data_IF_591167191328
#
_entry.id   IF_591167191328
#
_cell.length_a   1.000
_cell.length_b   1.000
_cell.length_c   1.000
_cell.angle_alpha   90.00
_cell.angle_beta   90.00
_cell.angle_gamma   90.00
#
_symmetry.space_group_name_H-M   'P 1'
#
loop_
_entity.id
_entity.type
_entity.pdbx_description
1 polymer ?
#
# COMPACT_ATOMS: atom_id res chain seq x y z
N UNK A 1 -68.02 -12.75 -53.01
CA UNK A 1 -68.29 -12.00 -54.05
C UNK A 1 -66.94 -10.79 -53.81
N UNK A 2 -65.58 -11.21 -54.20
CA UNK A 2 -64.99 -10.85 -55.37
C UNK A 2 -65.13 -9.77 -55.74
N UNK A 3 -63.99 -8.80 -55.79
CA UNK A 3 -63.21 -8.32 -56.94
C UNK A 3 -62.16 -7.77 -56.86
N UNK A 4 -61.40 -8.52 -56.71
CA UNK A 4 -59.62 -8.43 -57.17
C UNK A 4 -59.55 -7.07 -58.28
N UNK A 5 -58.89 -5.89 -59.01
CA UNK A 5 -58.72 -5.33 -59.85
C UNK A 5 -57.24 -5.16 -59.53
N UNK A 6 -55.85 -5.78 -60.23
CA UNK A 6 -54.83 -5.89 -60.02
C UNK A 6 -54.08 -4.99 -61.32
N UNK A 7 -53.49 -3.62 -61.14
CA UNK A 7 -52.27 -3.64 -62.34
C UNK A 7 -51.50 -2.42 -61.75
N UNK A 8 -49.97 -2.42 -61.84
CA UNK A 8 -49.33 -1.45 -62.30
C UNK A 8 -48.73 -0.22 -61.48
N UNK A 9 -47.49 -0.50 -60.83
CA UNK A 9 -46.59 -0.41 -60.93
C UNK A 9 -45.65 0.99 -61.82
N UNK A 10 -45.92 1.95 -61.09
CA UNK A 10 -44.59 2.75 -61.39
C UNK A 10 -43.84 2.91 -60.13
N UNK A 11 -42.54 2.54 -60.29
CA UNK A 11 -41.68 2.39 -59.61
C UNK A 11 -41.09 3.79 -59.25
N UNK A 12 -41.28 4.47 -57.98
CA UNK A 12 -40.80 5.25 -57.76
C UNK A 12 -40.56 5.09 -56.18
N UNK A 13 -39.50 4.04 -56.14
CA UNK A 13 -38.67 4.07 -55.22
C UNK A 13 -37.76 5.64 -54.54
N UNK A 14 -38.56 6.47 -53.74
CA UNK A 14 -37.71 6.90 -52.64
C UNK A 14 -36.97 6.13 -51.74
N UNK A 15 -35.53 5.58 -52.39
CA UNK A 15 -34.64 4.92 -52.19
C UNK A 15 -34.45 6.39 -50.82
N UNK A 16 -34.21 6.45 -49.96
CA UNK A 16 -33.67 7.40 -48.84
C UNK A 16 -32.18 6.25 -49.11
N UNK A 17 -31.22 6.49 -49.82
CA UNK A 17 -30.10 6.15 -49.52
C UNK A 17 -29.17 6.45 -48.21
N UNK A 18 -30.04 5.19 -46.90
CA UNK A 18 -28.86 5.39 -46.18
C UNK A 18 -28.05 4.79 -46.72
N UNK A 19 -26.72 4.92 -46.98
CA UNK A 19 -25.72 4.53 -47.24
C UNK A 19 -25.45 3.45 -46.40
N UNK A 20 -25.53 2.31 -46.74
CA UNK A 20 -24.50 1.32 -45.98
C UNK A 20 -23.06 1.54 -46.68
N UNK A 21 -22.77 2.29 -46.36
CA UNK A 21 -21.16 2.02 -45.80
C UNK A 21 -20.91 1.21 -44.64
N UNK A 22 -20.93 0.08 -44.93
CA UNK A 22 -20.16 -0.60 -44.32
C UNK A 22 -18.10 -0.22 -43.98
N UNK A 23 -18.83 0.30 -43.06
CA UNK A 23 -17.82 0.50 -41.84
C UNK A 23 -17.70 -0.52 -40.79
N UNK A 24 -17.09 -1.79 -41.50
CA UNK A 24 -16.80 -2.64 -40.61
C UNK A 24 -15.15 -2.16 -39.94
N UNK A 25 -14.93 -1.34 -38.87
CA UNK A 25 -14.08 -1.39 -38.30
C UNK A 25 -15.00 -1.22 -36.74
N UNK A 26 -14.18 -1.76 -35.93
CA UNK A 26 -14.59 -1.84 -34.60
C UNK A 26 -14.96 -0.85 -33.68
N UNK A 27 -16.25 -0.63 -33.76
CA UNK A 27 -16.61 0.15 -32.19
C UNK A 27 -16.50 -0.71 -31.08
N UNK A 28 -15.14 -0.83 -30.49
CA UNK A 28 -14.77 -1.47 -29.40
C UNK A 28 -14.78 -0.22 -28.34
N UNK A 29 -15.71 -0.39 -27.19
CA UNK A 29 -15.35 -0.23 -25.89
C UNK A 29 -14.04 0.55 -25.49
N UNK A 30 -13.90 1.94 -24.80
CA UNK A 30 -13.18 1.76 -23.31
C UNK A 30 -12.86 3.59 -23.20
N UNK A 31 -13.71 4.20 -22.36
CA UNK A 31 -13.35 5.51 -21.63
C UNK A 31 -13.33 5.93 -20.33
N UNK A 32 -13.37 4.72 -19.67
CA UNK A 32 -12.46 5.14 -18.36
C UNK A 32 -11.16 4.61 -18.81
N UNK A 33 -10.10 5.41 -18.54
CA UNK A 33 -9.11 5.11 -19.21
C UNK A 33 -8.21 3.81 -18.54
N UNK A 34 -8.26 2.34 -18.45
CA UNK A 34 -6.98 1.83 -18.61
C UNK A 34 -6.16 2.19 -19.94
N UNK A 35 -5.40 3.04 -19.44
CA UNK A 35 -4.32 3.45 -20.21
C UNK A 35 -2.93 2.83 -19.59
N UNK A 36 -2.83 1.61 -19.94
CA UNK A 36 -1.82 0.85 -19.70
C UNK A 36 -0.02 1.69 -19.65
N UNK A 37 0.72 1.85 -19.14
CA UNK A 37 1.50 2.38 -18.71
C UNK A 37 2.64 1.48 -20.11
N UNK A 38 2.60 2.06 -21.49
CA UNK A 38 3.75 2.05 -22.17
C UNK A 38 5.16 1.63 -21.55
N UNK A 39 5.61 1.02 -20.86
CA UNK A 39 7.14 0.38 -20.26
C UNK A 39 7.30 0.64 -18.48
N UNK A 40 5.60 0.01 -18.19
CA UNK A 40 5.83 -1.12 -16.91
C UNK A 40 4.96 -1.86 -16.65
N UNK A 41 5.14 -2.90 -17.59
CA UNK A 41 3.91 -3.78 -16.76
C UNK A 41 3.80 -4.23 -15.68
N UNK A 42 2.85 -4.54 -15.17
CA UNK A 42 2.28 -4.81 -13.85
C UNK A 42 2.81 -6.16 -14.07
N UNK A 43 3.78 -6.66 -12.41
CA UNK A 43 4.53 -8.18 -11.88
C UNK A 43 5.69 -8.23 -11.86
N UNK A 44 6.61 -6.73 -11.81
CA UNK A 44 7.67 -6.56 -11.46
C UNK A 44 8.57 -6.78 -9.99
N UNK A 45 9.17 -7.68 -9.57
CA UNK A 45 9.99 -7.90 -8.21
C UNK A 45 10.85 -6.43 -7.89
N UNK A 46 11.26 -6.38 -6.48
CA UNK A 46 11.83 -5.50 -6.12
C UNK A 46 13.20 -5.75 -6.63
N UNK A 47 13.86 -6.67 -7.28
CA UNK A 47 15.34 -6.68 -8.20
C UNK A 47 15.31 -6.15 -9.46
N UNK A 48 14.14 -5.86 -10.30
CA UNK A 48 14.40 -5.27 -11.38
C UNK A 48 14.03 -3.79 -11.47
N UNK A 49 13.95 -2.95 -10.40
CA UNK A 49 14.21 -1.48 -10.48
C UNK A 49 15.26 -1.46 -9.34
N UNK A 50 16.39 -0.07 -9.76
CA UNK A 50 17.01 0.39 -8.98
C UNK A 50 16.02 1.56 -8.08
N UNK A 51 16.52 1.67 -6.83
CA UNK A 51 15.91 3.08 -6.61
C UNK A 51 16.13 3.95 -7.00
N UNK A 52 15.96 5.36 -6.86
CA UNK A 52 16.42 6.30 -7.23
C UNK A 52 16.54 7.16 -9.26
N UNK A 53 16.24 5.38 -9.90
CA UNK A 53 16.19 5.42 -11.46
C UNK A 53 15.12 6.32 -11.81
N UNK A 54 15.37 7.39 -13.07
CA UNK A 54 14.48 7.86 -13.44
C UNK A 54 14.14 7.68 -15.10
N UNK A 55 12.69 7.87 -15.17
CA UNK A 55 12.15 7.66 -16.20
C UNK A 55 11.31 7.85 -16.97
N UNK A 56 9.90 7.86 -17.52
CA UNK A 56 8.73 8.72 -17.93
C UNK A 56 7.58 8.01 -17.67
N UNK A 57 6.57 7.80 -17.41
CA UNK A 57 5.67 7.29 -17.54
C UNK A 57 4.55 8.38 -18.31
N UNK A 58 3.71 6.96 -19.38
CA UNK A 58 2.44 8.11 -20.21
C UNK A 58 1.13 7.67 -19.46
N UNK A 59 1.09 8.98 -19.38
CA UNK A 59 -0.26 9.49 -18.33
C UNK A 59 -1.88 10.73 -19.37
N UNK A 60 -2.37 9.54 -19.98
CA UNK A 60 -3.49 10.31 -20.75
C UNK A 60 -2.61 11.04 -21.86
N UNK A 61 -1.48 9.96 -23.06
CA UNK A 61 -0.88 10.95 -24.05
C UNK A 61 0.02 12.02 -23.41
N UNK A 62 0.33 12.11 -22.44
CA UNK A 62 1.29 12.62 -21.90
C UNK A 62 2.32 12.05 -21.15
N UNK A 63 3.85 12.10 -21.28
CA UNK A 63 4.62 11.91 -21.01
C UNK A 63 5.23 12.48 -19.83
N UNK A 64 5.42 11.80 -18.87
CA UNK A 64 5.56 12.91 -17.20
C UNK A 64 6.92 11.76 -16.50
N UNK A 65 7.94 12.96 -16.37
CA UNK A 65 9.24 11.79 -15.53
C UNK A 65 8.91 11.69 -13.99
N UNK A 66 9.30 10.30 -13.99
CA UNK A 66 9.03 9.67 -12.15
C UNK A 66 10.63 9.31 -12.26
N UNK A 67 10.91 9.29 -10.98
CA UNK A 67 11.60 8.22 -10.40
C UNK A 67 11.13 7.49 -9.55
N UNK A 68 11.62 6.49 -9.39
CA UNK A 68 11.22 4.69 -9.16
C UNK A 68 11.86 5.02 -7.35
N UNK A 69 10.59 4.58 -6.39
CA UNK A 69 10.89 4.68 -5.17
C UNK A 69 10.50 3.44 -4.40
N UNK A 70 11.04 3.09 -3.63
CA UNK A 70 10.50 2.13 -2.31
C UNK A 70 9.75 2.51 -1.52
N UNK A 71 8.72 1.64 -0.95
CA UNK A 71 7.48 2.44 -0.17
C UNK A 71 7.33 0.90 0.90
N UNK A 72 7.83 1.21 2.62
CA UNK A 72 8.07 0.55 3.66
C UNK A 72 6.13 0.47 3.79
N UNK A 73 6.00 -1.40 3.69
CA UNK A 73 5.07 -1.60 4.33
C UNK A 73 4.66 -1.07 5.72
N UNK A 74 3.97 -1.22 6.93
CA UNK A 74 3.91 -0.82 8.21
C UNK A 74 4.80 -2.47 8.92
N UNK A 75 4.57 -3.13 8.42
CA UNK A 75 5.69 -4.19 8.77
C UNK A 75 7.11 -5.05 7.87
N UNK A 76 7.51 -3.71 7.10
CA UNK A 76 8.76 -3.50 6.18
C UNK A 76 9.53 -4.81 5.98
N UNK A 77 8.16 -6.02 5.65
CA UNK A 77 8.81 -7.26 5.11
C UNK A 77 9.19 -6.77 3.61
N UNK A 78 8.32 -6.54 3.26
CA UNK A 78 7.93 -6.16 1.75
C UNK A 78 8.07 -4.28 1.31
N UNK A 79 8.92 -4.41 0.25
CA UNK A 79 8.38 -2.93 -0.03
C UNK A 79 7.84 -2.81 -1.25
N UNK A 80 6.67 -1.77 -1.31
CA UNK A 80 5.75 -1.51 -2.63
C UNK A 80 6.46 -0.99 -3.49
N UNK A 81 6.83 -0.61 -4.23
CA UNK A 81 7.00 -0.46 -5.52
C UNK A 81 6.20 0.91 -5.92
N UNK A 82 6.85 2.22 -5.76
CA UNK A 82 6.27 3.40 -6.01
C UNK A 82 6.60 4.10 -7.35
N UNK A 83 6.18 4.78 -7.57
CA UNK A 83 7.10 6.20 -8.51
C UNK A 83 6.89 7.80 -8.31
N UNK A 84 8.01 8.61 -7.55
CA UNK A 84 7.74 9.55 -7.65
C UNK A 84 7.27 10.51 -8.78
N UNK A 85 6.52 11.19 -8.86
CA UNK A 85 6.11 11.65 -9.99
C UNK A 85 6.56 13.29 -9.65
N UNK A 86 7.72 13.94 -10.68
CA UNK A 86 8.51 14.68 -10.37
C UNK A 86 8.23 15.73 -11.34
N UNK A 87 6.96 16.00 -11.77
CA UNK A 87 6.26 17.23 -12.95
C UNK A 87 4.74 16.89 -13.09
N UNK A 88 3.92 17.54 -12.49
CA UNK A 88 2.62 17.53 -13.13
C UNK A 88 2.37 18.07 -14.48
N UNK A 89 0.65 17.23 -14.99
CA UNK A 89 0.33 17.38 -16.22
C UNK A 89 -0.20 19.08 -16.66
N UNK A 90 0.17 19.16 -17.68
CA UNK A 90 -0.26 20.04 -18.15
C UNK A 90 -1.65 20.85 -17.42
N UNK A 91 -1.45 22.35 -17.26
CA UNK A 91 -2.91 22.44 -17.03
C UNK A 91 -4.07 22.48 -17.48
N UNK A 92 -4.29 22.64 -18.91
CA UNK A 92 -5.72 22.60 -20.18
C UNK A 92 -5.45 21.06 -19.66
N UNK A 93 -5.29 20.31 -19.94
CA UNK A 93 -4.98 18.56 -19.45
C UNK A 93 -6.16 18.33 -17.90
N UNK A 94 -5.09 19.18 -17.17
CA UNK A 94 -6.11 18.68 -15.86
C UNK A 94 -6.99 19.32 -15.60
N UNK A 95 -7.66 20.66 -16.12
CA UNK A 95 -8.89 21.57 -16.28
C UNK A 95 -10.13 20.34 -16.92
N UNK A 96 -9.64 19.62 -18.32
CA UNK A 96 -10.23 18.65 -18.99
C UNK A 96 -10.90 17.56 -17.99
N UNK A 97 -9.53 16.93 -17.22
CA UNK A 97 -10.04 15.46 -16.86
C UNK A 97 -10.95 16.10 -15.31
N UNK A 98 -10.93 17.07 -15.02
CA UNK A 98 -11.60 18.01 -13.50
C UNK A 98 -12.87 17.39 -14.32
N UNK A 99 -13.33 17.40 -15.32
CA UNK A 99 -15.17 17.52 -15.74
C UNK A 99 -15.01 16.11 -15.89
N UNK A 100 -14.05 15.63 -16.55
CA UNK A 100 -14.57 13.74 -16.84
C UNK A 100 -15.58 12.92 -15.85
N UNK A 101 -15.66 13.69 -14.43
CA UNK A 101 -16.17 12.73 -13.78
C UNK A 101 -17.53 13.58 -13.76
N UNK A 102 -17.84 14.89 -13.85
CA UNK A 102 -18.99 15.35 -13.38
C UNK A 102 -20.55 15.17 -13.79
N UNK A 103 -20.66 13.99 -14.23
CA UNK A 103 -21.75 12.93 -14.59
C UNK A 103 -21.87 12.25 -13.44
N UNK A 104 -20.80 11.70 -12.23
CA UNK A 104 -21.14 10.38 -11.33
C UNK A 104 -21.73 11.23 -10.45
N UNK A 105 -22.60 10.63 -9.33
CA UNK A 105 -22.61 11.28 -8.30
C UNK A 105 -22.11 11.55 -7.24
N UNK A 106 -21.24 11.81 -7.52
CA UNK A 106 -20.15 12.34 -6.39
C UNK A 106 -19.55 13.34 -5.75
N UNK A 107 -19.17 13.74 -4.73
CA UNK A 107 -18.80 15.44 -4.38
C UNK A 107 -17.17 15.32 -4.65
N UNK A 108 -16.82 16.43 -5.57
CA UNK A 108 -15.20 16.37 -5.97
C UNK A 108 -15.24 17.51 -4.43
N UNK A 109 -14.33 16.51 -3.75
CA UNK A 109 -13.03 17.45 -2.92
C UNK A 109 -12.06 18.19 -3.17
N UNK A 110 -10.95 17.20 -4.08
CA UNK A 110 -10.23 18.27 -4.64
C UNK A 110 -9.62 18.18 -6.48
N UNK A 111 -9.50 18.92 -7.19
CA UNK A 111 -9.44 19.00 -8.59
C UNK A 111 -8.37 17.98 -9.14
N UNK A 112 -8.38 17.61 -10.03
CA UNK A 112 -7.44 16.49 -10.98
C UNK A 112 -5.69 17.08 -10.68
N UNK A 113 -5.24 15.59 -10.61
CA UNK A 113 -3.97 15.75 -10.14
C UNK A 113 -3.55 14.46 -10.66
N UNK A 114 -2.07 14.69 -11.49
CA UNK A 114 -1.14 13.32 -11.18
C UNK A 114 -0.43 12.72 -10.93
N UNK A 115 0.04 13.37 -9.80
CA UNK A 115 1.02 13.77 -8.69
C UNK A 115 1.25 12.30 -8.34
N UNK A 116 -0.31 11.75 -7.85
CA UNK A 116 -0.43 10.55 -6.94
C UNK A 116 -2.37 10.06 -7.61
N UNK A 117 -2.17 8.70 -7.44
CA UNK A 117 -3.34 8.13 -7.17
C UNK A 117 -4.32 7.08 -6.50
N UNK A 118 -5.10 6.21 -6.56
CA UNK A 118 -6.15 5.69 -5.40
C UNK A 118 -5.65 5.13 -4.56
N UNK A 119 -4.39 4.03 -5.08
CA UNK A 119 -3.31 3.17 -4.28
C UNK A 119 -2.97 4.29 -3.35
N UNK A 120 -2.11 4.88 -3.91
CA UNK A 120 -1.37 5.89 -2.87
C UNK A 120 -1.93 6.42 -2.08
N UNK A 121 -3.27 7.33 -2.66
CA UNK A 121 -3.99 8.00 -1.29
C UNK A 121 -4.54 7.03 -0.25
N UNK A 122 -4.81 5.61 -0.86
CA UNK A 122 -5.43 4.92 0.14
C UNK A 122 -4.30 4.34 1.10
N UNK A 123 -3.37 3.80 1.14
CA UNK A 123 -2.46 3.07 1.16
C UNK A 123 -1.10 3.66 1.79
N UNK A 124 -0.90 5.05 1.54
CA UNK A 124 0.48 5.97 1.65
C UNK A 124 0.21 7.00 2.39
N UNK A 125 0.06 7.96 1.51
CA UNK A 125 -0.19 9.34 1.80
C UNK A 125 -1.51 10.10 1.41
N UNK A 126 -2.57 10.28 2.57
CA UNK A 126 -3.73 11.31 2.24
C UNK A 126 -3.07 12.79 1.78
N UNK A 127 -1.73 13.54 1.97
CA UNK A 127 -1.34 14.90 1.74
C UNK A 127 -1.68 14.88 0.88
N UNK A 128 -2.17 16.63 0.79
CA UNK A 128 -1.71 17.36 -0.38
C UNK A 128 -0.22 17.60 -1.37
N UNK A 129 0.75 16.87 -0.49
CA UNK A 129 2.01 16.96 -1.00
C UNK A 129 2.40 15.60 -1.28
N UNK A 130 1.49 14.81 -1.47
CA UNK A 130 1.99 13.37 -2.02
C UNK A 130 2.06 13.37 -3.69
N UNK A 131 3.36 13.08 -4.22
CA UNK A 131 3.78 13.03 -5.11
C UNK A 131 3.92 11.47 -5.31
N UNK A 132 3.27 10.54 -5.03
CA UNK A 132 3.59 9.24 -4.86
C UNK A 132 2.77 8.43 -5.72
N UNK A 133 2.92 7.64 -7.22
CA UNK A 133 1.64 6.78 -7.71
C UNK A 133 2.40 5.23 -7.38
N UNK A 134 1.06 4.33 -7.06
CA UNK A 134 1.36 3.03 -6.84
C UNK A 134 0.58 2.40 -7.55
N UNK A 135 1.05 1.18 -8.24
CA UNK A 135 0.45 0.49 -9.47
C UNK A 135 0.04 -0.57 -8.63
N UNK A 136 0.67 -1.27 -7.84
CA UNK A 136 0.24 -2.54 -7.38
C UNK A 136 0.19 -2.28 -5.95
N UNK A 137 -0.66 -2.16 -4.72
CA UNK A 137 -0.78 -1.70 -3.74
C UNK A 137 -0.41 -3.29 -2.56
N UNK A 138 -0.50 -4.48 -3.71
CA UNK A 138 -0.69 -5.83 -2.70
C UNK A 138 0.29 -6.17 -2.08
N UNK A 139 1.28 -5.47 -1.74
CA UNK A 139 2.39 -6.14 -0.34
C UNK A 139 1.64 -5.29 0.90
N UNK A 140 1.00 -3.76 0.73
CA UNK A 140 0.29 -3.45 1.78
C UNK A 140 -0.65 -4.68 2.71
N UNK A 141 -1.01 -5.52 1.69
CA UNK A 141 -2.39 -6.35 2.46
C UNK A 141 -1.95 -7.92 2.32
N UNK A 142 -0.54 -8.02 1.84
CA UNK A 142 -0.46 -9.69 1.73
C UNK A 142 0.76 -9.93 2.76
N UNK A 143 1.66 -8.87 2.92
CA UNK A 143 2.72 -9.26 3.79
C UNK A 143 2.43 -9.34 5.24
N UNK A 144 1.37 -8.66 5.92
CA UNK A 144 0.92 -8.88 7.15
C UNK A 144 0.63 -7.63 7.95
N UNK A 145 0.66 -6.47 7.33
CA UNK A 145 0.26 -5.81 8.08
C UNK A 145 -0.78 -5.32 8.31
N UNK A 146 -2.12 -5.54 7.04
CA UNK A 146 -3.43 -4.73 7.59
C UNK A 146 -4.25 -6.81 7.48
N UNK A 147 -5.33 -6.85 8.27
CA UNK A 147 -6.23 -7.77 8.09
C UNK A 147 -7.55 -7.34 7.07
N UNK A 148 -7.77 -8.25 6.39
CA UNK A 148 -9.14 -8.05 6.12
C UNK A 148 -10.24 -8.37 6.77
N UNK A 149 -11.15 -7.65 6.70
CA UNK A 149 -12.29 -7.20 7.71
C UNK A 149 -13.82 -7.68 7.04
N UNK A 150 -14.77 -8.46 7.18
CA UNK A 150 -15.83 -8.37 6.49
C UNK A 150 -16.50 -7.52 7.42
N UNK A 151 -16.71 -6.72 8.64
CA UNK A 151 -17.51 -5.81 9.14
C UNK A 151 -16.64 -4.35 8.76
N UNK A 152 -17.15 -3.02 7.93
CA UNK A 152 -16.25 -1.82 7.35
C UNK A 152 -16.49 -1.17 8.65
N UNK A 153 -15.34 -0.26 8.81
CA UNK A 153 -15.32 1.00 9.87
C UNK A 153 -14.76 2.24 8.98
N UNK A 154 -15.35 3.54 9.78
CA UNK A 154 -14.29 4.30 9.14
C UNK A 154 -12.91 4.68 9.55
N UNK A 155 -11.82 5.18 8.56
CA UNK A 155 -10.39 4.28 8.96
C UNK A 155 -9.97 3.27 8.22
N UNK A 156 -11.03 2.17 7.63
CA UNK A 156 -10.54 0.81 7.16
C UNK A 156 -9.86 1.28 5.38
N UNK A 157 -9.67 0.66 4.95
CA UNK A 157 -9.36 0.78 3.44
C UNK A 157 -10.31 0.14 3.03
N UNK A 158 -11.07 0.50 1.28
CA UNK A 158 -11.68 -0.58 0.61
C UNK A 158 -11.22 -0.63 -0.15
N UNK A 159 -10.88 -1.74 -1.28
CA UNK A 159 -10.36 -2.26 -2.32
C UNK A 159 -11.40 -2.80 -3.42
N UNK A 160 -11.19 -2.68 -4.38
CA UNK A 160 -12.55 -3.24 -5.89
C UNK A 160 -11.50 -4.07 -6.24
N UNK A 161 -11.83 -5.09 -6.56
CA UNK A 161 -10.80 -6.75 -7.31
C UNK A 161 -11.93 -6.94 -8.73
N UNK A 162 -11.19 -7.65 -9.63
CA UNK A 162 -11.72 -7.96 -10.37
C UNK A 162 -12.04 -9.39 -10.37
N UNK A 163 -13.12 -10.07 -10.63
CA UNK A 163 -13.65 -11.21 -10.35
C UNK A 163 -12.91 -11.84 -11.89
N UNK A 164 -11.71 -12.33 -12.62
CA UNK A 164 -11.81 -13.44 -13.46
C UNK A 164 -12.40 -14.63 -13.94
N UNK A 165 -13.26 -14.96 -12.99
CA UNK A 165 -14.16 -16.20 -13.50
C UNK A 165 -13.39 -17.39 -13.42
N UNK A 166 -11.96 -17.65 -12.90
CA UNK A 166 -11.63 -18.57 -12.90
C UNK A 166 -10.96 -18.84 -10.89
N UNK A 167 -11.16 -19.83 -11.07
CA UNK A 167 -11.59 -20.69 -9.36
C UNK A 167 -10.12 -20.40 -9.02
N UNK A 168 -9.02 -19.54 -9.70
CA UNK A 168 -7.63 -19.26 -9.05
C UNK A 168 -7.96 -17.95 -8.62
N UNK A 169 -7.76 -17.63 -7.16
CA UNK A 169 -7.01 -16.47 -6.67
C UNK A 169 -5.92 -15.58 -6.97
N UNK A 170 -5.62 -16.22 -7.80
CA UNK A 170 -4.03 -15.36 -8.33
C UNK A 170 -4.45 -14.21 -9.35
N UNK A 171 -5.35 -14.06 -10.34
CA UNK A 171 -5.93 -13.42 -11.19
C UNK A 171 -6.67 -12.26 -10.82
N UNK A 172 -7.14 -11.61 -9.65
CA UNK A 172 -7.76 -10.50 -9.11
C UNK A 172 -7.20 -9.57 -8.86
N UNK A 173 -7.18 -8.56 -9.79
CA UNK A 173 -6.08 -7.19 -9.78
C UNK A 173 -7.27 -6.49 -9.14
N UNK A 174 -6.17 -5.39 -7.84
CA UNK A 174 -6.91 -4.69 -6.87
C UNK A 174 -7.05 -3.80 -8.02
N UNK A 175 -7.98 -3.00 -8.34
CA UNK A 175 -8.18 -1.98 -9.72
C UNK A 175 -8.46 -0.51 -9.59
N UNK A 176 -9.03 -0.54 -8.07
CA UNK A 176 -9.69 0.89 -6.98
C UNK A 176 -8.87 0.73 -5.58
N UNK A 177 -8.43 1.64 -5.09
CA UNK A 177 -8.62 1.67 -3.39
C UNK A 177 -9.06 2.89 -3.07
N UNK A 178 -9.77 3.27 -2.16
CA UNK A 178 -10.23 4.62 -1.09
C UNK A 178 -10.49 4.17 0.21
N UNK A 179 -10.56 5.22 0.95
CA UNK A 179 -10.65 5.23 2.55
C UNK A 179 -12.18 5.32 2.78
N UNK A 180 -12.73 4.50 3.85
CA UNK A 180 -14.09 4.10 4.07
C UNK A 180 -13.81 5.66 5.29
N UNK A 181 -14.89 6.82 4.86
CA UNK A 181 -15.54 7.88 5.80
C UNK A 181 -16.71 7.95 6.52
N UNK A 182 -17.19 6.81 5.97
CA UNK A 182 -18.77 6.62 6.54
C UNK A 182 -19.36 5.54 6.55
N UNK A 183 -19.73 4.66 7.21
CA UNK A 183 -20.52 3.37 7.46
C UNK A 183 -22.20 3.77 7.49
N UNK A 184 -22.99 2.81 7.07
CA UNK A 184 -24.53 2.92 7.26
C UNK A 184 -24.81 1.39 7.23
N UNK A 185 -25.69 1.76 8.19
CA UNK A 185 -26.72 0.10 8.63
C UNK A 185 -27.56 0.35 7.47
N UNK A 186 -27.56 -1.18 7.21
CA UNK A 186 -28.68 -1.77 6.31
C UNK A 186 -28.36 -3.20 5.30
N UNK A 187 -29.60 -3.13 4.61
CA UNK A 187 -29.15 -4.45 3.77
C UNK A 187 -28.70 -3.90 2.37
N UNK A 188 -27.50 -4.64 2.04
CA UNK A 188 -26.65 -4.34 1.25
C UNK A 188 -27.41 -4.58 0.01
N UNK A 189 -27.51 -3.68 -1.21
CA UNK A 189 -27.77 -4.04 -2.72
C UNK A 189 -27.35 -4.72 -3.72
N UNK A 190 -26.04 -6.16 -2.92
CA UNK A 190 -24.81 -6.66 -3.41
C UNK A 190 -24.55 -6.06 -4.64
N UNK A 191 -24.49 -4.71 -5.07
CA UNK A 191 -23.70 -4.29 -5.94
C UNK A 191 -22.44 -4.37 -5.74
N UNK A 192 -21.44 -4.86 -6.62
CA UNK A 192 -19.79 -4.51 -6.45
C UNK A 192 -19.67 -4.78 -4.80
N UNK A 193 -20.56 -5.89 -4.31
CA UNK A 193 -20.26 -6.76 -2.47
C UNK A 193 -21.23 -5.54 -1.62
N UNK A 194 -20.93 -5.24 -0.22
CA UNK A 194 -21.85 -4.19 0.56
C UNK A 194 -20.45 -3.16 -0.02
N UNK A 195 -19.98 -2.72 -1.17
CA UNK A 195 -19.80 -1.30 -1.28
C UNK A 195 -20.72 -0.34 -0.88
N UNK A 196 -22.03 -0.53 -1.23
CA UNK A 196 -22.96 0.71 -1.13
C UNK A 196 -23.32 0.50 0.40
N UNK A 197 -23.12 0.09 1.50
CA UNK A 197 -23.35 0.54 3.28
C UNK A 197 -22.09 1.73 3.28
N UNK A 198 -21.11 2.09 2.49
CA UNK A 198 -19.91 2.53 2.91
C UNK A 198 -19.58 4.04 2.27
N UNK A 199 -19.52 4.97 2.83
CA UNK A 199 -19.03 6.32 2.00
C UNK A 199 -17.43 6.23 2.21
N UNK A 200 -17.02 6.59 0.78
CA UNK A 200 -15.79 6.42 0.08
C UNK A 200 -15.10 7.99 0.10
N UNK A 201 -13.85 7.87 0.35
CA UNK A 201 -13.22 9.05 -0.33
C UNK A 201 -11.99 8.24 -0.83
N UNK A 202 -11.86 8.79 -2.21
CA UNK A 202 -11.01 8.35 -3.21
C UNK A 202 -10.46 8.95 -4.53
N UNK A 203 -9.04 8.50 -5.03
CA UNK A 203 -8.85 9.80 -6.28
C UNK A 203 -8.82 8.71 -7.40
N UNK A 204 -9.49 9.16 -8.34
CA UNK A 204 -9.64 8.66 -9.64
C UNK A 204 -8.93 8.21 -10.63
N UNK A 205 -7.88 7.67 -10.55
CA UNK A 205 -6.81 7.77 -11.65
C UNK A 205 -5.59 9.14 -11.11
N UNK A 206 -5.40 9.92 -12.53
CA UNK A 206 -4.85 11.03 -12.63
C UNK A 206 -6.23 12.79 -12.37
N UNK A 207 -7.51 11.88 -12.33
CA UNK A 207 -8.51 12.44 -11.74
C UNK A 207 -8.39 13.31 -10.38
N UNK A 208 -9.58 13.94 -9.79
CA UNK A 208 -9.62 14.28 -9.33
C UNK A 208 -10.06 14.03 -7.70
N UNK A 209 -10.21 14.15 -6.35
CA UNK A 209 -10.29 13.49 -4.95
C UNK A 209 -11.91 13.68 -5.17
N UNK A 210 -13.00 12.50 -4.52
CA UNK A 210 -14.21 12.51 -4.88
C UNK A 210 -14.40 11.38 -3.42
N UNK A 211 -15.53 12.25 -2.74
CA UNK A 211 -16.77 11.69 -2.04
C UNK A 211 -17.62 10.95 -2.34
N UNK A 212 -17.84 9.51 -2.53
CA UNK A 212 -19.06 8.78 -2.99
C UNK A 212 -19.76 8.15 -2.06
N UNK A 213 -20.93 7.31 -2.72
CA UNK A 213 -21.08 5.66 -2.54
C UNK A 213 -19.70 4.85 -2.58
N UNK A 214 -19.55 4.09 -1.64
CA UNK A 214 -18.79 2.73 -2.09
C UNK A 214 -19.13 2.06 -3.49
N UNK A 215 -20.39 1.81 -3.94
CA UNK A 215 -20.35 1.12 -5.92
C UNK A 215 -20.45 2.28 -6.52
N UNK A 216 -20.32 3.86 -6.42
CA UNK A 216 -20.63 4.84 -6.84
C UNK A 216 -19.14 5.08 -7.34
N UNK A 217 -18.42 4.74 -8.38
CA UNK A 217 -17.39 5.15 -9.26
C UNK A 217 -16.87 4.27 -10.39
N UNK A 218 -15.74 5.14 -10.76
CA UNK A 218 -15.75 4.81 -12.64
C UNK A 218 -15.29 3.47 -12.62
N UNK A 219 -14.76 2.79 -11.40
CA UNK A 219 -13.96 1.41 -11.79
C UNK A 219 -14.64 0.21 -11.05
N UNK A 220 -15.96 0.28 -10.72
CA UNK A 220 -17.07 -0.75 -10.50
C UNK A 220 -17.83 -1.44 -11.72
N UNK A 221 -18.00 -2.45 -12.08
CA UNK A 221 -19.02 -3.06 -13.58
C UNK A 221 -20.78 -2.83 -13.39
N UNK A 222 -20.83 -2.24 -12.14
CA UNK A 222 -22.33 -1.93 -12.00
C UNK A 222 -23.06 -0.32 -12.11
N UNK A 223 -21.90 0.14 -12.16
CA UNK A 223 -22.20 1.94 -11.81
C UNK A 223 -21.73 2.46 -13.50
N UNK A 224 -20.66 2.13 -13.37
CA UNK A 224 -19.05 2.49 -14.90
C UNK A 224 -19.14 1.26 -15.42
N UNK A 225 -18.21 1.84 -16.56
CA UNK A 225 -17.44 0.63 -17.41
C UNK A 225 -16.23 0.38 -16.92
N UNK A 226 -16.47 0.02 -15.47
CA UNK A 226 -15.08 -0.71 -14.90
C UNK A 226 -15.51 -1.91 -15.06
N UNK A 227 -14.42 -2.85 -14.28
CA UNK A 227 -13.96 -4.06 -14.13
C UNK A 227 -14.29 -4.67 -12.72
N UNK A 228 -14.86 -4.18 -11.52
CA UNK A 228 -14.32 -4.21 -10.37
C UNK A 228 -16.21 -4.38 -10.02
N UNK A 229 -16.03 -6.00 -9.53
CA UNK A 229 -17.23 -6.51 -9.29
C UNK A 229 -17.79 -6.99 -7.66
N UNK A 230 -16.73 -6.56 -6.86
CA UNK A 230 -16.50 -7.21 -5.54
C UNK A 230 -15.52 -6.51 -4.95
N UNK A 231 -15.68 -6.31 -3.20
CA UNK A 231 -15.09 -5.55 -2.59
C UNK A 231 -14.45 -6.11 -1.41
N UNK A 232 -12.87 -5.81 -1.18
CA UNK A 232 -12.32 -6.45 0.19
C UNK A 232 -12.06 -4.96 1.09
N UNK A 233 -12.31 -5.20 2.61
CA UNK A 233 -12.34 -4.29 3.31
C UNK A 233 -10.80 -4.11 3.98
N UNK A 234 -9.70 -3.45 4.45
CA UNK A 234 -8.30 -3.71 5.00
C UNK A 234 -8.11 -2.55 6.22
N UNK A 235 -8.07 -3.63 7.27
CA UNK A 235 -7.68 -2.63 8.55
C UNK A 235 -6.47 -3.09 8.93
N UNK A 236 -5.69 -1.85 9.29
CA UNK A 236 -4.51 -2.15 9.64
C UNK A 236 -4.50 -3.11 10.94
N UNK A 237 -3.38 -3.52 11.67
CA UNK A 237 -3.14 -4.64 12.47
C UNK A 237 -2.93 -3.47 13.22
N UNK A 238 -3.63 -3.37 15.02
CA UNK A 238 -4.08 -2.89 16.07
C UNK A 238 -3.30 -3.67 16.67
N UNK A 239 -1.90 -4.05 16.90
CA UNK A 239 -1.47 -4.89 17.74
C UNK A 239 -0.79 -4.56 19.32
N UNK A 240 -1.54 -5.18 20.15
CA UNK A 240 -1.05 -5.33 21.62
C UNK A 240 0.55 -5.94 21.89
N UNK A 241 1.31 -5.11 22.13
CA UNK A 241 3.05 -5.94 22.53
C UNK A 241 3.03 -6.68 23.89
N UNK A 242 3.26 -7.66 24.04
CA UNK A 242 3.07 -8.16 25.45
C UNK A 242 5.13 -8.18 25.10
N UNK A 243 5.61 -8.08 26.65
CA UNK A 243 6.98 -8.37 26.47
C UNK A 243 7.15 -9.92 26.96
N UNK A 244 8.41 -10.65 26.17
CA UNK A 244 8.55 -12.19 26.41
C UNK A 244 9.88 -12.22 27.02
N UNK A 245 10.54 -11.16 27.51
CA UNK A 245 11.72 -11.34 27.79
C UNK A 245 13.17 -10.86 27.38
N UNK A 246 14.12 -10.46 27.46
CA UNK A 246 15.24 -9.75 27.01
C UNK A 246 15.44 -10.24 25.89
N UNK A 247 15.83 -11.82 25.79
CA UNK A 247 16.53 -12.17 24.21
C UNK A 247 14.98 -12.49 23.92
N UNK A 248 14.13 -13.06 24.08
CA UNK A 248 13.20 -13.54 23.13
C UNK A 248 11.96 -12.51 22.50
N UNK A 249 12.26 -11.34 23.25
CA UNK A 249 11.76 -9.95 22.20
C UNK A 249 10.70 -9.12 22.99
N UNK A 250 9.58 -9.64 22.28
CA UNK A 250 7.69 -9.47 22.13
C UNK A 250 7.11 -10.00 21.41
N UNK A 251 5.63 -10.36 21.62
CA UNK A 251 4.64 -11.13 20.73
C UNK A 251 3.50 -9.65 20.67
N UNK A 252 3.20 -9.34 19.52
CA UNK A 252 2.16 -8.71 19.34
C UNK A 252 1.28 -9.59 18.52
N UNK A 253 -0.04 -9.18 19.57
CA UNK A 253 -1.45 -9.78 19.15
C UNK A 253 -2.33 -8.52 18.78
N UNK A 254 -3.34 -8.99 17.63
CA UNK A 254 -3.97 -7.92 16.98
C UNK A 254 -5.70 -8.39 17.22
N UNK A 255 -5.89 -7.39 18.11
CA UNK A 255 -7.50 -7.64 18.76
C UNK A 255 -8.11 -7.92 18.03
N UNK A 256 -8.01 -7.35 16.75
CA UNK A 256 -9.32 -7.75 15.75
C UNK A 256 -9.47 -8.67 15.08
N UNK A 257 -8.49 -9.73 14.76
CA UNK A 257 -8.38 -10.90 14.17
C UNK A 257 -7.27 -11.78 14.92
N UNK A 258 -7.16 -11.57 15.73
CA UNK A 258 -5.80 -12.90 16.24
C UNK A 258 -4.47 -13.05 15.82
N UNK A 259 -4.38 -12.68 14.97
CA UNK A 259 -2.91 -12.39 14.00
C UNK A 259 -2.28 -12.23 14.87
N UNK A 260 -0.81 -12.64 15.20
CA UNK A 260 0.63 -12.14 16.07
C UNK A 260 1.32 -12.05 15.29
N UNK A 261 2.53 -11.61 15.99
CA UNK A 261 3.65 -11.50 15.37
C UNK A 261 5.36 -11.11 16.79
N UNK A 262 5.85 -12.19 16.47
CA UNK A 262 6.87 -12.71 17.30
C UNK A 262 8.11 -12.26 16.71
N UNK A 263 8.64 -11.12 17.42
CA UNK A 263 9.81 -10.23 17.03
C UNK A 263 10.90 -9.63 17.84
N UNK A 264 11.93 -9.24 17.88
CA UNK A 264 13.14 -8.92 18.67
C UNK A 264 12.58 -7.35 18.75
N UNK A 265 13.46 -6.75 20.05
CA UNK A 265 13.21 -6.08 21.21
C UNK A 265 13.76 -4.86 19.83
N UNK A 266 12.82 -3.80 19.47
CA UNK A 266 13.48 -2.51 19.14
C UNK A 266 13.66 -1.06 20.06
N UNK A 267 14.56 -1.47 20.49
CA UNK A 267 15.54 -0.48 21.31
C UNK A 267 15.60 0.98 21.17
N UNK A 268 15.43 1.79 21.63
CA UNK A 268 15.79 3.30 21.84
C UNK A 268 16.47 3.49 23.64
N UNK A 269 16.97 4.12 22.79
CA UNK A 269 18.46 4.97 23.83
C UNK A 269 17.91 5.77 24.60
N UNK A 270 18.01 5.75 25.91
CA UNK A 270 17.46 6.42 27.14
C UNK A 270 18.93 6.91 27.65
N UNK A 271 18.75 8.42 28.63
CA UNK A 271 20.10 8.56 29.75
C UNK A 271 20.91 7.17 30.22
N UNK A 272 20.24 6.45 31.18
CA UNK A 272 20.38 5.42 31.92
C UNK A 272 19.93 3.86 31.78
N UNK A 273 18.82 3.51 31.04
CA UNK A 273 18.65 2.29 30.04
C UNK A 273 18.53 2.29 28.72
N UNK A 274 18.19 1.19 27.88
CA UNK A 274 17.34 0.78 27.07
C UNK A 274 15.78 0.73 27.12
N UNK A 275 15.06 1.33 26.44
CA UNK A 275 13.58 0.83 25.97
C UNK A 275 13.17 0.54 24.34
N UNK A 276 12.50 -0.51 24.74
CA UNK A 276 11.35 -1.64 23.54
C UNK A 276 10.46 -0.02 23.08
N UNK A 277 10.71 0.23 22.05
CA UNK A 277 9.48 1.30 21.43
C UNK A 277 8.38 0.41 21.23
N UNK A 278 7.74 -0.95 20.95
CA UNK A 278 6.58 -1.25 21.17
C UNK A 278 6.14 -2.29 22.07
N UNK A 279 7.16 -2.80 23.11
CA UNK A 279 6.49 -2.94 24.02
C UNK A 279 6.80 -2.54 25.58
N UNK A 280 7.60 -1.64 25.58
CA UNK A 280 8.19 -0.72 27.11
C UNK A 280 9.07 -1.46 27.49
N UNK A 281 9.98 -2.45 27.18
CA UNK A 281 10.41 -3.05 27.88
C UNK A 281 11.29 -2.50 28.40
N UNK A 282 12.37 -2.11 29.87
CA UNK A 282 13.54 -1.81 30.06
C UNK A 282 14.30 -1.90 30.40
N UNK A 283 15.65 -2.52 29.65
CA UNK A 283 17.03 -2.95 30.40
C UNK A 283 17.68 -2.19 30.41
N UNK A 284 19.08 -1.99 31.15
CA UNK A 284 20.13 -1.58 31.15
C UNK A 284 21.15 -1.85 30.54
N UNK A 285 20.43 -3.25 29.80
CA UNK A 285 21.98 -3.62 28.78
C UNK A 285 20.96 -4.07 27.75
N UNK A 286 21.67 -4.76 26.32
CA UNK A 286 20.62 -5.31 25.65
C UNK A 286 21.73 -5.85 24.49
N UNK A 287 21.14 -7.16 23.93
CA UNK A 287 22.10 -8.16 23.34
C UNK A 287 22.27 -7.06 21.67
N UNK A 288 23.17 -6.92 20.83
CA UNK A 288 23.68 -6.42 19.85
C UNK A 288 24.02 -7.63 18.44
N UNK A 289 23.60 -7.34 17.89
CA UNK A 289 24.41 -8.36 16.30
C UNK A 289 25.46 -7.73 16.70
N UNK A 290 26.66 -8.22 15.56
CA UNK A 290 27.64 -7.97 15.10
C UNK A 290 27.75 -7.10 14.58
N UNK A 291 27.14 -7.50 13.07
CA UNK A 291 27.02 -6.04 12.26
C UNK A 291 26.71 -5.06 12.51
N UNK A 292 25.96 -5.14 13.25
CA UNK A 292 25.47 -3.65 14.53
C UNK A 292 26.32 -3.02 15.45
N UNK A 293 27.94 -3.21 14.84
CA UNK A 293 28.77 -2.63 16.10
C UNK A 293 29.94 -1.79 15.61
N UNK A 294 29.85 -0.43 15.98
CA UNK A 294 30.94 0.40 14.79
C UNK A 294 31.69 0.13 14.95
N UNK A 295 32.44 0.36 13.34
CA UNK A 295 33.84 0.28 13.02
C UNK A 295 35.01 0.64 13.54
N UNK A 296 34.82 1.52 14.47
CA UNK A 296 36.10 2.22 15.19
C UNK A 296 35.82 1.10 16.51
N UNK A 297 34.66 0.44 17.01
CA UNK A 297 34.61 -0.16 18.02
C UNK A 297 35.15 -1.56 18.07
N UNK A 298 35.07 -2.01 16.13
CA UNK A 298 35.60 -3.39 15.79
C UNK A 298 36.93 -3.53 15.74
N UNK A 299 37.86 -2.47 15.93
CA UNK A 299 38.94 -2.39 15.56
C UNK A 299 39.66 -2.92 17.49
N UNK A 300 38.65 -2.27 18.30
CA UNK A 300 39.49 -2.32 19.66
C UNK A 300 38.99 -3.85 19.81
N UNK A 301 37.64 -4.23 19.03
CA UNK A 301 37.39 -5.94 19.59
C UNK A 301 38.48 -6.66 19.18
N UNK A 302 39.17 -6.14 18.16
CA UNK A 302 40.24 -7.38 17.29
C UNK A 302 41.76 -7.39 18.38
N UNK A 303 42.04 -6.25 18.42
CA UNK A 303 43.18 -6.37 19.95
C UNK A 303 42.29 -7.27 20.92
N UNK A 304 41.01 -7.55 21.32
CA UNK A 304 40.80 -8.78 22.52
C UNK A 304 40.07 -9.66 22.08
N UNK A 305 40.52 -10.24 20.26
CA UNK A 305 40.11 -11.44 20.02
C UNK A 305 40.11 -12.46 20.76
N UNK A 306 41.33 -12.99 21.36
CA UNK A 306 41.62 -14.14 21.93
C UNK A 306 41.40 -14.61 23.07
N UNK A 307 40.14 -13.34 23.73
CA UNK A 307 39.56 -13.41 24.64
C UNK A 307 38.48 -14.74 24.97
N UNK A 308 38.11 -15.40 25.98
CA UNK A 308 36.80 -15.76 25.81
C UNK A 308 35.38 -14.81 26.22
N UNK A 309 35.85 -13.73 26.70
CA UNK A 309 35.34 -12.54 27.69
C UNK A 309 36.12 -11.47 27.42
N UNK A 310 35.44 -9.88 27.13
CA UNK A 310 35.99 -8.97 27.32
C UNK A 310 35.02 -7.59 27.46
N UNK A 311 35.50 -6.56 27.98
CA UNK A 311 34.19 -5.70 28.06
C UNK A 311 35.51 -4.52 27.55
N UNK A 312 34.87 -3.37 26.64
CA UNK A 312 34.94 -2.70 26.00
C UNK A 312 34.15 -1.31 26.06
N UNK A 313 34.89 0.29 26.21
CA UNK A 313 34.27 1.35 26.24
C UNK A 313 33.88 1.89 25.20
N UNK A 314 32.40 2.18 24.97
CA UNK A 314 31.95 2.71 23.78
C UNK A 314 32.32 4.39 23.85
N UNK A 315 31.52 4.58 24.85
CA UNK A 315 31.74 6.13 25.15
C UNK A 315 31.94 6.15 26.76
N UNK A 316 31.69 7.12 27.24
CA UNK A 316 31.69 7.86 29.00
C UNK A 316 30.62 7.10 29.41
N UNK A 317 30.18 6.52 28.86
CA UNK A 317 28.39 6.11 29.67
C UNK A 317 27.74 4.26 29.19
N UNK A 318 28.48 3.86 28.16
CA UNK A 318 28.30 3.04 27.71
C UNK A 318 29.24 1.73 26.98
N UNK A 319 28.81 0.03 27.84
CA UNK A 319 30.45 -0.51 27.58
C UNK A 319 29.37 -1.66 26.89
N UNK A 320 30.34 -2.27 25.67
CA UNK A 320 30.21 -3.27 24.98
C UNK A 320 30.86 -4.75 25.74
N UNK A 321 29.92 -5.52 26.32
CA UNK A 321 30.42 -6.62 26.73
C UNK A 321 30.73 -8.00 25.71
N UNK A 322 31.55 -8.60 25.73
CA UNK A 322 31.42 -10.10 25.08
C UNK A 322 31.63 -11.33 26.25
N UNK A 323 30.32 -12.03 25.79
CA UNK A 323 30.30 -13.20 26.90
C UNK A 323 29.47 -14.12 26.55
N UNK A 324 30.29 -15.23 26.37
CA UNK A 324 29.30 -16.82 25.98
C UNK A 324 29.01 -17.13 24.44
N UNK A 325 30.22 -15.66 23.13
CA UNK A 325 29.61 -15.65 21.80
C UNK A 325 28.51 -14.69 21.57
N UNK A 326 28.41 -13.88 22.49
CA UNK A 326 27.23 -12.91 22.35
C UNK A 326 27.76 -11.59 23.01
N UNK A 327 27.41 -10.44 21.92
CA UNK A 327 27.55 -9.08 22.25
C UNK A 327 26.72 -8.20 23.05
N UNK A 328 26.82 -7.97 23.77
CA UNK A 328 25.55 -6.96 24.83
C UNK A 328 26.29 -5.37 25.03
N UNK A 329 25.57 -4.66 24.71
CA UNK A 329 25.86 -3.27 25.59
C UNK A 329 25.40 -2.95 26.77
N UNK A 330 26.07 -2.01 27.20
CA UNK A 330 25.69 -1.85 28.75
C UNK A 330 25.87 -0.40 29.29
N UNK A 331 24.64 -0.05 29.58
CA UNK A 331 24.64 1.70 30.36
C UNK A 331 25.19 1.67 31.92
N UNK A 332 25.81 2.36 32.33
CA UNK A 332 25.55 2.95 33.74
C UNK A 332 26.90 2.13 34.67
N UNK A 333 27.68 1.88 33.54
CA UNK A 333 28.78 0.85 33.98
C UNK A 333 30.17 0.92 33.61
N UNK A 334 31.22 0.17 33.88
CA UNK A 334 32.53 0.63 33.79
C UNK A 334 33.13 -0.93 33.05
N UNK A 335 33.99 -1.31 32.23
CA UNK A 335 34.95 -2.16 31.78
C UNK A 335 35.01 -2.81 33.05
N UNK A 336 35.20 -2.80 34.41
CA UNK A 336 35.62 -3.19 35.56
C UNK A 336 34.34 -4.44 36.22
N UNK A 337 33.52 -3.79 35.70
CA UNK A 337 32.06 -4.48 36.62
C UNK A 337 30.96 -4.91 35.55
N UNK A 338 31.14 -4.36 34.61
CA UNK A 338 29.82 -4.36 33.46
C UNK A 338 30.16 -6.20 32.91
N UNK A 339 31.08 -6.48 32.85
CA UNK A 339 30.97 -8.44 33.05
C UNK A 339 30.44 -9.36 33.66
N UNK A 340 30.66 -8.64 34.94
CA UNK A 340 29.95 -9.38 36.39
C UNK A 340 28.46 -8.96 36.61
N UNK A 341 27.99 -7.71 35.99
CA UNK A 341 26.70 -7.67 36.22
C UNK A 341 26.19 -8.17 35.10
N UNK A 342 26.43 -8.15 33.98
CA UNK A 342 25.34 -9.34 32.86
C UNK A 342 25.28 -10.54 33.47
N UNK A 343 26.49 -11.17 33.92
CA UNK A 343 26.44 -12.34 34.50
C UNK A 343 25.47 -12.90 35.46
N UNK A 344 25.55 -11.95 36.25
CA UNK A 344 24.01 -11.76 37.11
C UNK A 344 22.95 -11.32 37.15
N UNK A 345 22.66 -10.67 35.85
CA UNK A 345 21.65 -10.65 35.04
C UNK A 345 21.19 -11.71 34.47
N UNK A 346 21.64 -12.50 33.86
CA UNK A 346 21.22 -13.93 32.78
C UNK A 346 20.94 -14.81 33.76
N UNK A 347 21.64 -14.72 34.79
CA UNK A 347 21.19 -16.03 35.83
C UNK A 347 19.53 -15.84 36.53
N UNK A 348 18.93 -14.68 36.23
CA UNK A 348 17.81 -14.95 37.22
C UNK A 348 16.74 -15.12 35.73
N UNK A 349 16.45 -16.15 35.72
CA UNK A 349 15.41 -17.01 34.95
C UNK A 349 14.16 -16.78 35.07
#
# INVERSE_FOLDING_TARGET
>A
MKKICSLLLVISLLFIMITTNVFADDVMLSNAPYLGVVGITNGFSKSDYVEGATGTMNMDGESVDVRVIYIDTPNTVDGVLGFEILKELSGPKLINITYTFSSLSATRLAPATAKYNCHSYAWYSQSELNTIWINDPSAFYSDGSYCEVSTPKVGDIICYFDDKGTATTSDDSNEHSGVVTAVSSGISNGLCGNSDLVTVTSKWGYGGLYSHNGYVCPYTSYYSTGKADYVKYYRLHSVNYTDLGLLEGHRGICHGCGYYVEEGHDWSEMASFYMCRKCGHKSSHIPVAPNNIPEDILLKIQQKATLNEFAIDVDENTVLCYIDGQYYMVKGHTTDNALSYIKSASVVK
#
